data_IF_076965769615
#
_entry.id   IF_076965769615
#
_cell.length_a   1.000
_cell.length_b   1.000
_cell.length_c   1.000
_cell.angle_alpha   90.00
_cell.angle_beta   90.00
_cell.angle_gamma   90.00
#
_symmetry.space_group_name_H-M   'P 1'
#
loop_
_entity.id
_entity.type
_entity.pdbx_description
1 polymer ?
#
# COMPACT_ATOMS: atom_id res chain seq x y z
N UNK A 1 12.37 -6.77 -28.70
CA UNK A 1 12.07 -7.08 -27.15
C UNK A 1 10.74 -8.07 -27.47
N UNK A 2 10.98 -9.33 -26.36
CA UNK A 2 10.20 -10.58 -26.45
C UNK A 2 9.78 -10.06 -25.11
N UNK A 3 8.03 -9.96 -25.92
CA UNK A 3 6.92 -9.81 -24.85
C UNK A 3 6.33 -11.32 -24.50
N UNK A 4 6.66 -11.95 -23.57
CA UNK A 4 6.11 -13.46 -23.00
C UNK A 4 5.58 -12.89 -22.67
N UNK A 5 3.97 -13.70 -23.06
CA UNK A 5 2.73 -13.57 -22.27
C UNK A 5 2.74 -15.23 -21.14
N UNK A 6 2.90 -14.86 -20.65
CA UNK A 6 2.60 -16.54 -19.35
C UNK A 6 1.71 -16.77 -18.97
N UNK A 7 1.77 -17.93 -19.11
CA UNK A 7 0.15 -18.72 -19.50
C UNK A 7 -0.31 -18.81 -17.90
N UNK A 8 -0.79 -18.38 -17.03
CA UNK A 8 -1.33 -18.03 -15.73
C UNK A 8 -2.56 -19.55 -15.74
N UNK A 9 -2.01 -20.08 -14.62
CA UNK A 9 -2.64 -20.72 -13.90
C UNK A 9 -3.87 -20.65 -13.55
N UNK A 10 -4.76 -20.29 -14.08
CA UNK A 10 -5.68 -20.00 -13.48
C UNK A 10 -6.84 -20.46 -12.23
N UNK A 11 -6.29 -21.91 -12.49
CA UNK A 11 -6.70 -23.08 -11.64
C UNK A 11 -6.78 -22.55 -10.14
N UNK A 12 -5.71 -21.57 -10.03
CA UNK A 12 -5.30 -21.08 -8.74
C UNK A 12 -6.06 -20.00 -8.32
N UNK A 13 -6.34 -19.15 -9.13
CA UNK A 13 -6.90 -18.12 -8.96
C UNK A 13 -8.26 -17.92 -8.28
N UNK A 14 -9.27 -18.94 -8.19
CA UNK A 14 -10.00 -19.16 -7.47
C UNK A 14 -9.94 -19.16 -5.80
N UNK A 15 -8.51 -19.11 -5.58
CA UNK A 15 -8.64 -19.09 -4.40
C UNK A 15 -8.48 -17.38 -4.26
N UNK A 16 -8.35 -16.45 -4.76
CA UNK A 16 -8.62 -14.95 -5.18
C UNK A 16 -7.59 -14.02 -4.31
N UNK A 17 -7.11 -15.28 -3.01
CA UNK A 17 -5.94 -14.78 -2.08
C UNK A 17 -5.12 -14.69 -2.47
N UNK A 18 -4.82 -15.33 -3.81
CA UNK A 18 -3.31 -14.71 -4.02
C UNK A 18 -2.96 -13.70 -4.54
N UNK A 19 -2.55 -12.81 -4.02
CA UNK A 19 -2.27 -11.97 -4.53
C UNK A 19 -0.64 -11.61 -5.75
N UNK A 20 -1.08 -10.91 -6.39
CA UNK A 20 -0.02 -10.83 -7.62
C UNK A 20 1.03 -9.18 -7.25
N UNK A 21 0.13 -8.85 -6.06
CA UNK A 21 0.73 -7.42 -5.66
C UNK A 21 0.63 -7.65 -3.84
N UNK A 22 2.04 -6.77 -3.58
CA UNK A 22 2.24 -6.55 -2.28
C UNK A 22 2.37 -5.74 -1.53
N UNK A 23 1.07 -4.28 -2.36
CA UNK A 23 0.78 -3.28 -1.55
C UNK A 23 -0.66 -3.14 -2.02
N UNK A 24 -1.40 -3.02 -0.91
CA UNK A 24 -2.51 -2.43 -1.50
C UNK A 24 -3.20 -1.50 -0.67
N UNK A 25 -3.63 -0.36 -1.36
CA UNK A 25 -4.29 0.72 -1.12
C UNK A 25 -5.80 0.87 -1.34
N UNK A 26 -6.34 1.14 0.21
CA UNK A 26 -7.83 0.88 0.17
C UNK A 26 -8.57 2.16 0.82
N UNK A 27 -10.12 2.56 0.54
CA UNK A 27 -10.22 3.49 1.06
C UNK A 27 -11.42 2.44 2.70
N UNK A 28 -11.33 2.60 3.70
CA UNK A 28 -11.78 2.47 4.93
C UNK A 28 -12.95 3.19 5.77
N UNK A 29 -13.82 2.72 6.27
CA UNK A 29 -14.94 3.39 7.09
C UNK A 29 -13.79 3.07 8.73
N UNK A 30 -14.14 4.70 8.66
CA UNK A 30 -13.14 4.50 10.28
C UNK A 30 -13.76 5.13 11.23
N UNK A 31 -15.02 4.72 11.86
CA UNK A 31 -15.90 5.21 12.68
C UNK A 31 -16.88 6.20 12.27
N UNK A 32 -17.08 7.32 13.22
CA UNK A 32 -18.41 7.89 13.07
C UNK A 32 -18.61 9.26 13.71
N UNK A 33 -18.42 10.21 13.06
CA UNK A 33 -18.19 11.86 13.67
C UNK A 33 -19.26 12.13 14.53
N UNK A 34 -19.45 12.70 15.35
CA UNK A 34 -20.55 13.55 16.43
C UNK A 34 -21.52 13.63 15.58
N UNK A 35 -21.47 14.11 14.45
CA UNK A 35 -22.64 14.27 13.47
C UNK A 35 -23.30 13.40 12.77
N UNK A 36 -22.85 12.32 13.12
CA UNK A 36 -23.14 10.99 12.20
C UNK A 36 -22.62 10.82 11.09
N UNK A 37 -22.07 11.35 10.62
CA UNK A 37 -21.18 11.38 9.36
C UNK A 37 -20.11 10.47 9.47
N UNK A 38 -19.73 9.43 8.31
CA UNK A 38 -19.40 8.70 8.31
C UNK A 38 -17.83 8.94 7.82
N UNK A 39 -16.83 8.60 8.65
CA UNK A 39 -15.14 8.83 9.03
C UNK A 39 -14.46 8.15 7.53
N UNK A 40 -14.08 8.05 6.95
CA UNK A 40 -13.12 7.21 6.09
C UNK A 40 -11.55 7.62 6.56
N UNK A 41 -10.67 6.71 5.78
CA UNK A 41 -9.24 6.58 5.90
C UNK A 41 -8.88 5.95 5.04
N UNK A 42 -7.46 6.27 4.64
CA UNK A 42 -6.66 5.52 3.76
C UNK A 42 -6.14 4.24 4.12
N UNK A 43 -5.62 3.20 4.00
CA UNK A 43 -5.50 1.84 4.25
C UNK A 43 -4.31 1.11 3.41
N UNK A 44 -3.05 1.38 4.03
CA UNK A 44 -2.21 1.13 3.13
C UNK A 44 -1.58 -0.53 3.50
N UNK A 45 -2.04 -1.74 2.88
CA UNK A 45 -1.67 -2.94 3.62
C UNK A 45 -0.41 -3.91 2.73
N UNK A 46 0.29 -4.40 3.47
CA UNK A 46 1.57 -4.73 3.02
C UNK A 46 1.30 -6.56 3.40
N UNK A 47 1.57 -7.23 2.03
CA UNK A 47 1.20 -8.73 1.98
C UNK A 47 2.62 -9.10 2.00
N UNK A 48 2.83 -10.63 2.41
CA UNK A 48 3.93 -11.12 2.52
C UNK A 48 4.79 -10.64 3.02
N UNK A 49 4.30 -9.82 4.37
CA UNK A 49 5.83 -9.44 5.15
C UNK A 49 7.23 -8.27 4.67
N UNK A 50 6.04 -7.67 3.53
CA UNK A 50 6.79 -6.74 2.53
C UNK A 50 7.41 -5.33 3.16
N UNK A 51 6.60 -5.35 4.71
CA UNK A 51 7.14 -4.33 5.39
C UNK A 51 8.21 -4.50 6.55
N UNK A 52 8.46 -5.58 6.20
CA UNK A 52 9.90 -5.36 7.14
C UNK A 52 11.11 -5.61 6.24
N UNK A 53 11.10 -5.42 4.54
CA UNK A 53 12.12 -5.12 4.03
C UNK A 53 12.31 -2.84 4.05
N UNK A 54 11.31 -2.58 4.54
CA UNK A 54 10.93 -1.27 4.31
C UNK A 54 11.43 -0.79 5.63
N UNK A 55 11.35 -1.21 6.69
CA UNK A 55 11.38 -0.60 8.22
C UNK A 55 11.22 -2.06 9.33
N UNK A 56 12.33 -1.63 10.43
CA UNK A 56 12.33 -2.72 11.49
C UNK A 56 12.13 -2.00 12.61
N UNK A 57 11.05 -0.47 12.77
CA UNK A 57 11.10 -0.30 14.04
C UNK A 57 9.39 -0.10 14.19
N UNK A 58 9.12 -1.14 12.91
CA UNK A 58 7.00 -0.93 13.25
C UNK A 58 6.20 0.18 12.48
N UNK A 59 7.37 1.33 12.12
CA UNK A 59 6.68 2.25 11.86
C UNK A 59 6.99 3.11 10.50
N UNK A 60 6.47 3.74 9.89
CA UNK A 60 7.04 4.34 8.53
C UNK A 60 6.26 5.53 8.05
N UNK A 61 6.87 5.93 6.83
CA UNK A 61 7.10 7.24 6.32
C UNK A 61 5.90 6.96 4.98
N UNK A 62 5.15 8.05 4.60
CA UNK A 62 4.99 7.92 3.50
C UNK A 62 4.69 9.46 3.03
N UNK A 63 5.17 8.89 1.48
CA UNK A 63 5.66 10.49 0.73
C UNK A 63 5.53 10.58 -0.67
N UNK A 64 4.76 11.13 -1.35
CA UNK A 64 4.03 11.20 -2.70
C UNK A 64 5.20 12.00 -3.28
N UNK A 65 5.60 11.66 -4.94
CA UNK A 65 6.27 12.32 -6.00
C UNK A 65 5.08 12.30 -7.11
N UNK A 66 4.47 13.39 -7.29
CA UNK A 66 3.56 13.67 -7.89
C UNK A 66 4.09 13.40 -9.77
N UNK A 67 5.44 13.66 -9.62
CA UNK A 67 5.97 13.89 -11.05
C UNK A 67 6.15 12.53 -11.61
N UNK A 68 6.32 11.48 -10.45
CA UNK A 68 6.93 10.28 -10.93
C UNK A 68 5.62 9.84 -10.83
N UNK A 69 4.69 9.80 -10.50
CA UNK A 69 3.64 9.06 -9.58
C UNK A 69 3.72 7.79 -8.99
N UNK A 70 5.04 8.31 -7.71
CA UNK A 70 5.14 7.31 -6.74
C UNK A 70 4.64 7.80 -5.60
N UNK A 71 4.74 6.59 -4.98
CA UNK A 71 3.88 6.56 -3.30
C UNK A 71 5.24 6.00 -3.15
N UNK A 72 6.25 6.26 -1.96
CA UNK A 72 7.33 6.17 -1.56
C UNK A 72 7.04 6.17 0.41
N UNK A 73 7.77 4.47 0.29
CA UNK A 73 7.85 4.25 1.93
C UNK A 73 9.29 4.45 2.50
N UNK A 74 9.51 4.69 4.15
CA UNK A 74 10.79 4.77 4.32
C UNK A 74 10.66 4.59 5.92
N UNK A 75 11.42 3.93 6.48
CA UNK A 75 11.54 3.81 7.96
C UNK A 75 11.22 5.21 8.30
N UNK A 76 10.68 5.16 9.95
CA UNK A 76 10.34 6.24 10.92
C UNK A 76 10.70 5.74 11.89
N UNK A 77 11.20 6.54 13.00
CA UNK A 77 11.55 6.16 14.75
C UNK A 77 10.99 7.10 15.25
N UNK A 78 10.48 6.41 16.58
CA UNK A 78 10.21 7.13 17.37
C UNK A 78 8.78 7.42 17.45
N UNK A 79 8.25 8.42 17.70
CA UNK A 79 6.62 9.16 17.24
C UNK A 79 6.41 9.39 15.89
N UNK A 80 7.22 9.78 15.28
CA UNK A 80 7.47 10.20 13.55
C UNK A 80 6.45 9.01 12.53
N UNK A 81 5.77 9.40 11.73
CA UNK A 81 5.53 8.16 10.86
C UNK A 81 4.34 7.64 11.18
N UNK A 82 3.91 6.47 10.93
CA UNK A 82 2.85 5.76 10.50
C UNK A 82 3.27 4.69 11.28
N UNK A 83 2.39 4.27 12.49
CA UNK A 83 2.39 2.89 12.65
C UNK A 83 1.73 1.60 11.92
N UNK A 84 2.38 0.66 11.86
CA UNK A 84 2.09 -0.57 11.47
C UNK A 84 1.54 -1.55 12.42
N UNK A 85 -0.10 -1.74 11.88
CA UNK A 85 -0.43 -2.82 12.80
C UNK A 85 -1.11 -3.95 12.02
N UNK A 86 -1.69 -4.98 12.69
CA UNK A 86 -2.40 -5.55 11.73
C UNK A 86 -2.35 -7.54 13.11
N UNK A 87 -3.38 -7.78 12.53
CA UNK A 87 -3.22 -9.12 13.16
C UNK A 87 -3.39 -10.55 12.84
N UNK A 88 -3.02 -10.66 11.54
CA UNK A 88 -3.09 -11.08 10.39
C UNK A 88 -1.75 -11.64 10.20
N UNK A 89 -1.62 -12.82 10.06
CA UNK A 89 -0.16 -13.32 9.98
C UNK A 89 1.01 -12.98 8.49
N UNK A 90 1.70 -12.16 8.96
CA UNK A 90 2.53 -11.64 7.37
C UNK A 90 1.92 -10.47 6.70
N UNK A 91 0.92 -9.84 7.75
CA UNK A 91 0.10 -8.82 6.55
C UNK A 91 0.54 -7.94 7.65
N UNK A 92 0.43 -6.70 7.06
CA UNK A 92 0.69 -4.97 8.19
C UNK A 92 -0.27 -4.30 7.64
N UNK A 93 -0.79 -3.32 8.37
CA UNK A 93 -1.51 -2.03 7.47
C UNK A 93 -1.02 -0.89 8.48
N UNK A 94 -1.08 -0.09 7.79
CA UNK A 94 -1.04 1.51 8.01
C UNK A 94 -2.33 2.18 7.84
N UNK A 95 -2.97 3.08 8.85
CA UNK A 95 -4.48 3.41 8.25
C UNK A 95 -4.00 5.29 8.53
N UNK A 96 -4.28 5.70 7.38
CA UNK A 96 -4.04 7.64 7.55
C UNK A 96 -5.43 8.00 7.06
N UNK A 97 -5.30 9.98 7.69
CA UNK A 97 -6.84 10.26 7.18
C UNK A 97 -5.84 11.55 6.49
N UNK A 98 -5.58 11.47 5.12
CA UNK A 98 -4.81 12.66 4.34
C UNK A 98 -5.76 13.80 4.18
N UNK A 99 -5.18 14.79 3.98
CA UNK A 99 -6.03 16.18 3.46
C UNK A 99 -6.81 16.14 2.72
N UNK A 100 -6.31 15.54 1.42
CA UNK A 100 -7.28 15.12 0.55
C UNK A 100 -7.52 13.09 -0.07
N UNK A 101 -8.82 13.25 0.69
CA UNK A 101 -8.76 11.79 0.30
C UNK A 101 -9.91 11.60 -1.37
N UNK A 102 -10.16 12.32 -2.16
CA UNK A 102 -10.66 12.30 -2.99
C UNK A 102 -9.10 11.79 -4.33
N UNK A 103 -8.34 12.67 -3.57
CA UNK A 103 -6.71 12.08 -4.39
C UNK A 103 -6.52 10.49 -4.31
N UNK A 104 -6.46 10.16 -3.07
CA UNK A 104 -6.04 9.26 -2.52
C UNK A 104 -7.20 8.14 -3.53
N UNK A 105 -7.90 8.38 -3.44
CA UNK A 105 -9.61 7.03 -4.17
C UNK A 105 -9.14 7.02 -5.30
N UNK A 106 -8.14 8.26 -5.83
CA UNK A 106 -7.82 7.58 -7.41
C UNK A 106 -6.84 6.94 -7.47
N UNK A 107 -6.12 6.51 -6.40
CA UNK A 107 -5.13 5.15 -6.08
C UNK A 107 -5.19 3.87 -5.55
N UNK A 108 -6.68 3.76 -5.37
CA UNK A 108 -7.01 2.37 -4.58
C UNK A 108 -6.65 1.33 -5.71
N UNK A 109 -6.19 0.30 -5.46
CA UNK A 109 -5.63 -0.75 -6.19
C UNK A 109 -4.59 -1.46 -4.89
N UNK A 110 -3.91 -2.41 -6.21
CA UNK A 110 -2.76 -3.34 -5.24
C UNK A 110 -1.97 -2.73 -6.35
N UNK A 111 -0.31 -3.03 -5.93
CA UNK A 111 0.78 -2.24 -6.42
C UNK A 111 1.66 -3.74 -6.69
N UNK A 112 3.17 -3.84 -7.09
CA UNK A 112 4.05 -4.66 -6.81
C UNK A 112 5.06 -3.74 -5.86
N UNK A 113 5.92 -3.64 -5.04
CA UNK A 113 6.80 -3.28 -3.75
C UNK A 113 8.18 -2.92 -4.56
N UNK A 114 8.57 -2.05 -5.30
CA UNK A 114 9.75 -1.58 -5.88
C UNK A 114 10.87 -0.79 -4.77
N UNK A 115 12.10 -0.65 -5.56
CA UNK A 115 13.20 -0.19 -4.76
C UNK A 115 13.58 0.39 -5.82
N UNK A 116 13.95 1.87 -5.33
CA UNK A 116 14.69 2.86 -6.25
C UNK A 116 16.34 2.83 -6.25
N UNK A 117 17.17 2.36 -7.42
CA UNK A 117 18.25 1.99 -7.18
C UNK A 117 19.09 3.20 -6.39
N UNK A 118 18.49 4.22 -7.02
CA UNK A 118 19.35 5.72 -7.01
C UNK A 118 19.45 6.03 -5.01
N UNK A 119 18.21 6.30 -5.09
CA UNK A 119 17.92 6.35 -3.57
C UNK A 119 17.60 5.54 -2.45
N UNK A 120 17.33 4.35 -3.08
CA UNK A 120 17.07 3.32 -2.06
C UNK A 120 16.04 2.93 -1.12
N UNK A 121 14.82 3.92 -1.80
CA UNK A 121 13.58 4.22 -0.92
C UNK A 121 12.71 3.65 -1.87
N UNK A 122 11.67 2.15 -0.98
CA UNK A 122 10.77 1.64 -1.66
C UNK A 122 9.57 2.66 -2.23
N UNK A 123 9.35 2.55 -3.26
CA UNK A 123 7.68 2.54 -3.70
C UNK A 123 7.08 1.89 -4.41
N UNK A 124 5.51 2.36 -5.02
CA UNK A 124 4.58 1.80 -5.67
C UNK A 124 4.38 2.80 -6.78
N UNK A 125 4.42 2.70 -8.03
CA UNK A 125 4.34 2.92 -9.27
C UNK A 125 2.59 3.14 -9.23
N UNK A 126 2.55 4.34 -9.12
CA UNK A 126 0.62 4.32 -9.40
C UNK A 126 -0.22 4.42 -10.79
N UNK A 127 1.03 4.27 -11.45
CA UNK A 127 0.62 3.93 -13.01
C UNK A 127 0.68 2.47 -13.33
N UNK A 128 0.95 1.63 -12.43
CA UNK A 128 1.21 0.62 -12.77
C UNK A 128 0.18 -0.57 -11.58
N UNK A 129 -1.19 0.40 -11.25
CA UNK A 129 -2.03 -0.06 -10.40
C UNK A 129 -2.72 -1.39 -10.81
N UNK A 130 -2.95 -2.12 -10.01
CA UNK A 130 -3.61 -3.15 -10.52
C UNK A 130 -5.23 -2.68 -9.80
N UNK A 131 -6.53 -2.93 -10.94
CA UNK A 131 -7.60 -3.08 -10.00
C UNK A 131 -7.91 -4.22 -9.39
N UNK A 132 -8.56 -4.03 -8.01
CA UNK A 132 -8.66 -5.87 -7.36
C UNK A 132 -10.48 -5.81 -7.03
#
# INVERSE_FOLDING_TARGET
MVMIKWMENKHKGRNGSSHDFQVMISIIKNGTSKEGAEKRAVAVRFYHSKEKEITNTGRLQIGIDEETERIYFASASGTKGYKLSGSKKNVRVVQFMPDDLSKWESYVGGYVLQQDLDCKLFYVDISERRLV
#
